data_IF_185935568925
#
_entry.id   IF_185935568925
#
_cell.length_a   1.000
_cell.length_b   1.000
_cell.length_c   1.000
_cell.angle_alpha   90.00
_cell.angle_beta   90.00
_cell.angle_gamma   90.00
#
_symmetry.space_group_name_H-M   'P 1'
#
loop_
_entity.id
_entity.type
_entity.pdbx_description
1 polymer ?
#
# COMPACT_ATOMS: atom_id res chain seq x y z
N UNK A 1 -12.15 45.26 37.78
CA UNK A 1 -11.48 44.14 37.17
C UNK A 1 -11.58 42.92 37.06
N UNK A 2 -12.90 41.86 36.58
CA UNK A 2 -13.00 41.02 36.59
C UNK A 2 -12.19 40.01 35.98
N UNK A 3 -11.66 39.31 36.50
CA UNK A 3 -10.55 38.16 35.61
C UNK A 3 -11.05 36.90 34.98
N UNK A 4 -11.10 36.77 33.72
CA UNK A 4 -11.51 35.59 33.29
C UNK A 4 -10.74 34.15 33.15
N UNK A 5 -11.47 33.59 34.01
CA UNK A 5 -10.26 32.12 33.78
C UNK A 5 -10.33 31.50 33.07
N UNK A 6 -9.05 31.23 32.48
CA UNK A 6 -8.21 30.73 31.41
C UNK A 6 -8.67 29.04 30.80
N UNK A 7 -9.24 28.32 30.01
CA UNK A 7 -9.60 26.91 30.03
C UNK A 7 -8.49 26.60 30.29
N UNK A 8 -8.61 25.21 30.98
CA UNK A 8 -7.56 24.46 31.47
C UNK A 8 -7.27 23.02 30.19
N UNK A 9 -6.85 22.92 29.80
CA UNK A 9 -6.11 21.98 28.69
C UNK A 9 -6.46 21.34 29.05
N UNK A 10 -6.98 19.93 28.62
CA UNK A 10 -7.27 18.76 29.14
C UNK A 10 -5.98 17.83 28.32
N UNK A 11 -5.19 17.22 28.24
CA UNK A 11 -4.01 16.75 27.93
C UNK A 11 -4.80 15.44 27.95
N UNK A 12 -5.27 15.45 26.74
CA UNK A 12 -6.18 13.76 26.67
C UNK A 12 -4.81 12.82 26.08
N UNK A 13 -4.65 11.88 27.46
CA UNK A 13 -3.79 11.42 27.77
C UNK A 13 -3.32 10.31 26.29
N UNK A 14 -2.61 9.75 25.83
CA UNK A 14 -2.85 8.43 24.37
C UNK A 14 -3.12 7.20 25.15
N UNK A 15 -4.21 6.97 24.60
CA UNK A 15 -4.60 5.62 24.95
C UNK A 15 -3.66 4.28 24.69
N UNK A 16 -2.80 4.03 25.53
CA UNK A 16 -2.30 3.16 25.31
C UNK A 16 -3.17 1.15 25.33
N UNK A 17 -2.96 1.12 23.97
CA UNK A 17 -3.38 0.00 23.23
C UNK A 17 -2.92 -1.06 24.25
N UNK A 18 -4.11 -1.67 24.76
CA UNK A 18 -3.79 -2.73 25.69
C UNK A 18 -2.67 -3.88 24.93
N UNK A 19 -1.63 -4.73 25.29
CA UNK A 19 -0.90 -5.20 24.57
C UNK A 19 -1.74 -6.40 23.45
N UNK A 20 -1.75 -6.29 22.20
CA UNK A 20 -2.20 -7.93 21.84
C UNK A 20 -2.13 -9.18 22.64
N UNK A 21 -2.91 -10.09 22.56
CA UNK A 21 -2.78 -11.37 23.04
C UNK A 21 -1.23 -12.08 22.34
N UNK A 22 -0.31 -13.13 22.99
CA UNK A 22 0.23 -13.06 22.11
C UNK A 22 0.07 -14.35 20.95
N UNK A 23 -1.15 -14.90 20.51
CA UNK A 23 -1.62 -15.36 19.92
C UNK A 23 -1.67 -15.09 18.34
N UNK A 24 -2.38 -13.60 18.31
CA UNK A 24 -2.56 -12.94 17.41
C UNK A 24 -1.17 -12.21 16.81
N UNK A 25 0.31 -12.36 17.26
CA UNK A 25 1.42 -12.68 16.40
C UNK A 25 1.88 -13.58 15.54
N UNK A 26 0.73 -14.79 15.58
CA UNK A 26 1.20 -16.39 14.93
C UNK A 26 0.09 -16.03 13.52
N UNK A 27 0.74 -16.03 12.78
CA UNK A 27 -0.04 -16.04 11.47
C UNK A 27 0.49 -16.69 10.56
N UNK A 28 -0.14 -16.88 9.50
CA UNK A 28 0.49 -17.57 7.97
C UNK A 28 1.11 -17.25 7.61
N UNK A 29 1.65 -15.79 7.52
CA UNK A 29 2.49 -14.90 7.04
C UNK A 29 3.83 -15.16 7.80
N UNK A 30 3.92 -15.30 9.07
CA UNK A 30 4.69 -15.84 10.34
C UNK A 30 5.44 -16.72 10.00
N UNK A 31 4.37 -17.83 9.82
CA UNK A 31 4.81 -19.20 9.29
C UNK A 31 5.63 -19.20 7.98
N UNK A 32 4.98 -18.58 6.64
CA UNK A 32 5.21 -18.36 5.21
C UNK A 32 6.91 -18.02 5.72
N UNK A 33 7.26 -17.34 6.26
CA UNK A 33 8.22 -16.22 6.43
C UNK A 33 9.65 -17.18 6.99
N UNK A 34 9.19 -17.90 8.11
CA UNK A 34 10.13 -18.91 8.62
C UNK A 34 10.69 -20.04 7.57
N UNK A 35 9.25 -20.33 6.94
CA UNK A 35 9.45 -21.68 6.21
C UNK A 35 10.84 -21.05 4.93
N UNK A 36 10.33 -19.84 4.57
CA UNK A 36 10.70 -19.66 3.31
C UNK A 36 12.28 -18.94 3.55
N UNK A 37 12.55 -18.98 5.12
CA UNK A 37 14.03 -18.44 5.31
C UNK A 37 14.70 -19.82 5.96
N UNK A 38 14.24 -20.81 6.25
CA UNK A 38 14.41 -21.69 6.40
C UNK A 38 14.56 -23.17 5.66
N UNK A 39 13.66 -24.04 5.19
CA UNK A 39 13.62 -24.70 4.62
C UNK A 39 13.49 -24.82 3.06
N UNK A 40 12.88 -23.81 2.34
CA UNK A 40 13.24 -23.15 1.39
C UNK A 40 14.17 -21.81 1.27
N UNK A 41 15.11 -21.79 1.35
CA UNK A 41 16.45 -21.23 1.22
C UNK A 41 17.47 -21.74 1.12
N UNK A 42 17.94 -21.81 -0.45
CA UNK A 42 18.99 -22.51 -1.11
C UNK A 42 20.27 -22.41 -0.53
N UNK A 43 20.38 -21.06 0.46
CA UNK A 43 22.03 -21.58 1.28
C UNK A 43 21.96 -22.41 2.62
N UNK A 44 20.62 -22.74 3.10
CA UNK A 44 20.60 -23.26 4.47
C UNK A 44 20.23 -24.71 3.62
N UNK A 45 19.46 -25.12 2.84
CA UNK A 45 19.59 -26.26 2.01
C UNK A 45 20.98 -26.73 1.35
N UNK A 46 21.79 -25.78 1.05
CA UNK A 46 23.41 -25.92 0.57
C UNK A 46 24.36 -26.08 2.17
N UNK A 47 23.75 -25.41 2.84
CA UNK A 47 25.07 -25.84 4.01
C UNK A 47 24.37 -27.22 4.51
N UNK A 48 22.96 -27.36 4.64
CA UNK A 48 23.27 -29.03 4.84
C UNK A 48 23.27 -29.95 3.91
N UNK A 49 23.90 -29.49 3.37
CA UNK A 49 24.52 -30.65 1.99
C UNK A 49 25.96 -30.95 2.23
N UNK A 50 26.71 -29.65 2.39
CA UNK A 50 28.26 -29.45 3.22
C UNK A 50 28.78 -30.13 4.17
N UNK A 51 27.70 -30.01 5.08
CA UNK A 51 27.53 -30.87 6.47
C UNK A 51 27.54 -32.42 6.47
N UNK A 52 26.67 -33.19 5.04
CA UNK A 52 26.44 -34.53 4.58
C UNK A 52 27.95 -34.26 4.10
N UNK A 53 28.69 -33.54 3.22
CA UNK A 53 29.42 -34.61 2.65
C UNK A 53 30.91 -34.34 3.89
N UNK A 54 31.12 -33.22 4.51
CA UNK A 54 32.02 -32.83 5.87
C UNK A 54 32.18 -34.52 6.60
N UNK A 55 31.31 -35.33 6.77
CA UNK A 55 30.79 -36.12 7.45
C UNK A 55 31.02 -37.37 6.74
N UNK A 56 31.31 -37.41 5.56
CA UNK A 56 31.58 -38.19 4.25
C UNK A 56 30.63 -39.39 4.04
N UNK A 57 29.50 -38.76 4.13
CA UNK A 57 28.29 -39.30 3.72
C UNK A 57 28.04 -38.77 2.43
N UNK A 58 28.44 -37.88 1.38
CA UNK A 58 28.30 -37.10 0.41
C UNK A 58 27.94 -38.65 -1.02
N UNK A 59 28.22 -39.93 -0.56
CA UNK A 59 27.77 -40.90 -1.69
C UNK A 59 26.56 -41.45 -0.90
N UNK A 60 25.65 -40.82 0.09
CA UNK A 60 24.60 -41.49 0.51
C UNK A 60 23.41 -41.17 -0.36
N UNK A 61 22.32 -41.31 -0.89
CA UNK A 61 20.98 -40.79 -1.08
C UNK A 61 20.34 -39.72 -0.92
N UNK A 62 20.56 -39.38 0.27
CA UNK A 62 20.21 -38.05 0.99
C UNK A 62 21.26 -37.10 0.46
N UNK A 63 22.44 -37.51 0.08
CA UNK A 63 23.16 -36.29 -0.46
C UNK A 63 22.89 -35.61 -1.49
N UNK A 64 22.59 -36.59 -2.64
CA UNK A 64 21.74 -36.01 -3.68
C UNK A 64 20.70 -35.55 -3.63
N UNK A 65 20.32 -36.27 -2.80
CA UNK A 65 18.52 -35.55 -2.65
C UNK A 65 18.87 -33.50 -2.32
N UNK A 66 19.25 -34.13 -1.47
CA UNK A 66 19.54 -32.32 -0.99
C UNK A 66 20.25 -31.36 -1.97
N UNK A 67 21.15 -31.79 -3.11
CA UNK A 67 22.24 -31.29 -3.62
C UNK A 67 21.01 -30.86 -4.78
N UNK A 68 20.02 -32.21 -5.06
CA UNK A 68 19.38 -31.41 -6.57
C UNK A 68 18.26 -30.70 -5.86
N UNK A 69 17.53 -30.76 -3.99
CA UNK A 69 16.39 -29.85 -3.74
C UNK A 69 17.46 -28.15 -3.75
N UNK A 70 18.38 -28.68 -3.50
CA UNK A 70 19.11 -27.19 -3.32
C UNK A 70 19.48 -26.57 -5.09
N UNK A 71 19.71 -27.17 -6.05
CA UNK A 71 19.97 -26.76 -7.18
C UNK A 71 18.12 -26.46 -7.82
N UNK A 72 17.16 -26.96 -7.33
CA UNK A 72 15.92 -26.52 -7.87
C UNK A 72 15.71 -25.21 -7.05
N UNK A 73 15.90 -25.08 -5.62
CA UNK A 73 15.73 -23.95 -5.28
C UNK A 73 16.42 -22.79 -5.83
N UNK A 74 17.66 -22.92 -6.26
CA UNK A 74 18.44 -21.54 -6.85
C UNK A 74 18.14 -21.23 -8.18
N UNK A 75 17.54 -22.62 -8.98
CA UNK A 75 16.58 -22.09 -10.47
C UNK A 75 15.58 -21.81 -10.24
N UNK A 76 15.06 -21.73 -8.71
CA UNK A 76 13.40 -20.93 -8.83
C UNK A 76 14.02 -19.49 -8.23
N UNK A 77 14.49 -19.25 -7.73
CA UNK A 77 15.12 -18.33 -7.05
C UNK A 77 15.76 -17.21 -8.18
N UNK A 78 16.59 -17.37 -9.13
CA UNK A 78 17.18 -17.20 -10.59
C UNK A 78 15.71 -17.09 -11.51
N UNK A 79 15.04 -17.81 -11.55
CA UNK A 79 13.97 -17.79 -12.20
C UNK A 79 13.06 -16.13 -11.98
N UNK A 80 12.60 -16.39 -10.69
CA UNK A 80 11.94 -15.02 -9.97
C UNK A 80 12.83 -13.43 -10.35
N UNK A 81 14.38 -13.84 -10.09
CA UNK A 81 14.86 -12.61 -9.96
C UNK A 81 14.82 -12.19 -11.65
N UNK A 82 15.46 -13.30 -12.73
CA UNK A 82 15.32 -12.72 -14.03
C UNK A 82 13.86 -12.01 -14.52
N UNK A 83 12.22 -13.05 -13.80
CA UNK A 83 11.15 -12.47 -14.31
C UNK A 83 11.38 -10.84 -13.61
N UNK A 84 11.83 -10.34 -12.57
CA UNK A 84 11.73 -9.52 -12.24
C UNK A 84 12.17 -8.52 -12.44
N UNK A 85 13.74 -8.56 -12.99
CA UNK A 85 14.43 -7.62 -13.80
C UNK A 85 13.65 -7.56 -15.52
N UNK A 86 13.38 -8.23 -15.77
CA UNK A 86 12.84 -8.67 -17.19
C UNK A 86 11.15 -7.53 -16.88
N UNK A 87 10.76 -7.78 -16.18
CA UNK A 87 9.05 -7.05 -15.99
C UNK A 87 9.38 -5.61 -15.26
N UNK A 88 10.46 -5.08 -14.48
CA UNK A 88 10.98 -3.87 -14.09
C UNK A 88 12.16 -2.77 -14.26
N UNK A 89 12.83 -3.49 -15.43
CA UNK A 89 13.89 -2.72 -15.81
C UNK A 89 15.24 -3.03 -14.20
N UNK A 90 16.35 -2.45 -15.10
CA UNK A 90 17.43 -1.90 -13.96
C UNK A 90 17.04 -1.37 -12.56
N UNK A 91 17.46 -1.56 -11.55
CA UNK A 91 17.22 -0.76 -10.25
C UNK A 91 17.80 0.56 -10.51
N UNK A 92 17.00 1.93 -10.05
CA UNK A 92 17.32 3.62 -9.49
C UNK A 92 18.02 3.17 -8.91
N UNK A 93 19.13 4.05 -8.93
CA UNK A 93 19.90 4.68 -7.63
C UNK A 93 19.31 5.60 -7.42
N UNK A 94 19.03 5.60 -5.30
CA UNK A 94 18.01 6.46 -4.98
C UNK A 94 18.88 7.19 -3.91
N UNK A 95 19.08 8.63 -3.85
CA UNK A 95 20.04 9.34 -3.50
C UNK A 95 18.84 10.19 -1.96
N UNK A 96 18.65 9.65 -1.00
CA UNK A 96 17.57 10.33 -0.44
C UNK A 96 17.94 11.93 0.03
N UNK A 97 18.71 12.75 0.69
CA UNK A 97 18.79 14.06 0.54
C UNK A 97 18.89 14.46 -0.84
N UNK A 98 18.34 14.23 -1.81
CA UNK A 98 18.28 14.67 -2.80
C UNK A 98 16.97 14.42 -3.69
N UNK A 99 15.88 13.89 -3.01
CA UNK A 99 14.85 13.26 -3.51
C UNK A 99 14.07 14.16 -2.73
N UNK A 100 12.69 14.45 -3.58
CA UNK A 100 11.81 15.42 -3.39
C UNK A 100 10.80 14.67 -3.78
N UNK A 101 9.14 14.64 -2.65
CA UNK A 101 8.32 13.56 -2.69
C UNK A 101 7.03 14.40 -2.63
N UNK A 102 6.01 14.35 -3.25
CA UNK A 102 4.54 14.54 -3.05
C UNK A 102 3.84 13.60 -2.32
N UNK A 103 3.57 13.74 -1.64
CA UNK A 103 2.16 12.92 -0.97
C UNK A 103 0.73 13.19 -0.92
N UNK A 104 0.12 12.26 -2.21
CA UNK A 104 -1.73 13.02 -1.52
C UNK A 104 -2.27 12.87 -0.74
N UNK A 105 -3.06 13.06 0.13
CA UNK A 105 -3.72 12.75 0.97
C UNK A 105 -3.03 12.44 2.81
N UNK A 106 -2.03 13.07 2.99
CA UNK A 106 -1.15 12.68 3.67
C UNK A 106 -1.05 13.38 5.09
N UNK A 107 -2.38 13.81 5.51
CA UNK A 107 -2.79 14.43 6.75
C UNK A 107 -2.88 13.36 7.59
N UNK A 108 -3.12 12.28 7.09
CA UNK A 108 -3.94 11.22 8.25
C UNK A 108 -3.29 9.62 7.24
N UNK A 109 -3.54 8.61 8.47
CA UNK A 109 -4.02 7.53 7.87
C UNK A 109 -2.56 7.03 7.22
N UNK A 110 -2.47 6.20 6.40
CA UNK A 110 -1.60 5.86 5.64
C UNK A 110 -0.28 6.74 4.94
N UNK A 111 -0.87 7.48 4.49
CA UNK A 111 0.05 8.89 3.83
C UNK A 111 0.48 9.42 4.33
N UNK A 112 -0.16 9.67 5.82
CA UNK A 112 0.56 10.43 6.79
C UNK A 112 2.18 10.00 7.07
N UNK A 113 2.02 7.84 7.51
CA UNK A 113 3.05 7.47 8.14
C UNK A 113 4.19 7.41 6.96
N UNK A 114 3.56 7.21 5.63
CA UNK A 114 4.67 7.46 4.13
C UNK A 114 5.24 8.29 4.50
N UNK A 115 5.14 9.63 4.50
CA UNK A 115 4.98 10.79 4.64
C UNK A 115 6.82 10.86 5.45
N UNK A 116 5.86 10.91 7.14
CA UNK A 116 6.84 10.75 8.23
C UNK A 116 8.40 9.92 8.44
N UNK A 117 7.86 9.01 7.28
CA UNK A 117 8.80 7.73 7.39
C UNK A 117 9.83 8.03 5.88
N UNK A 118 9.56 8.51 5.10
CA UNK A 118 10.37 9.45 3.98
C UNK A 118 11.15 10.69 4.48
N UNK A 119 10.62 11.63 5.05
CA UNK A 119 11.28 12.47 6.06
C UNK A 119 12.74 12.01 6.79
N UNK A 120 12.15 10.83 6.99
CA UNK A 120 13.27 10.71 8.25
C UNK A 120 14.48 9.62 7.83
N UNK A 121 14.58 9.80 6.28
CA UNK A 121 15.38 9.13 5.70
C UNK A 121 16.10 10.31 4.56
N UNK A 122 15.45 11.71 5.16
CA UNK A 122 16.42 12.74 4.46
C UNK A 122 15.32 13.66 3.26
N UNK A 123 14.36 12.55 2.99
CA UNK A 123 13.69 13.35 1.50
C UNK A 123 12.81 14.60 2.08
N UNK A 124 12.52 15.51 1.16
CA UNK A 124 11.88 16.54 1.02
C UNK A 124 11.04 16.76 0.77
N UNK A 125 9.52 16.62 2.00
CA UNK A 125 8.15 15.82 1.97
C UNK A 125 6.94 17.49 1.70
N UNK A 126 6.50 16.80 0.61
CA UNK A 126 5.00 17.84 0.42
C UNK A 126 4.08 17.10 0.42
N UNK A 127 3.25 17.52 1.40
CA UNK A 127 1.59 16.76 1.54
C UNK A 127 0.97 17.80 1.07
N UNK A 128 -0.27 16.64 0.37
CA UNK A 128 -1.33 17.38 -0.36
C UNK A 128 -2.50 17.13 0.33
N UNK A 129 -3.56 17.94 0.85
CA UNK A 129 -4.55 17.66 1.49
C UNK A 129 -5.54 18.06 2.05
N UNK A 130 -6.90 17.89 1.62
CA UNK A 130 -7.82 18.87 1.88
C UNK A 130 -8.38 19.25 3.09
N UNK A 131 -7.81 18.55 4.15
CA UNK A 131 -7.53 18.79 5.43
C UNK A 131 -6.75 19.57 6.51
N UNK A 132 -7.19 20.43 7.10
CA UNK A 132 -5.61 21.05 7.69
C UNK A 132 -5.24 20.26 9.20
N UNK A 133 -3.76 19.72 8.84
CA UNK A 133 -3.30 18.99 9.65
C UNK A 133 -3.87 19.18 11.44
N UNK A 134 -4.20 18.57 12.65
CA UNK A 134 -4.23 19.00 13.63
C UNK A 134 -3.27 19.64 14.27
N UNK A 135 -3.36 20.39 15.35
CA UNK A 135 -1.80 20.82 15.86
C UNK A 135 -0.22 20.19 16.72
N UNK A 136 -1.25 18.81 16.63
CA UNK A 136 0.27 17.74 17.30
C UNK A 136 0.90 17.44 15.73
N UNK A 137 0.18 17.58 14.64
CA UNK A 137 0.41 17.22 13.43
C UNK A 137 1.19 18.09 12.92
N UNK A 138 0.79 19.49 13.22
CA UNK A 138 1.48 20.63 12.38
C UNK A 138 3.02 20.54 13.13
N UNK A 139 2.77 20.43 14.36
CA UNK A 139 4.15 20.55 15.19
C UNK A 139 4.93 19.07 14.87
N UNK A 140 4.76 18.36 14.27
CA UNK A 140 5.72 17.28 13.84
C UNK A 140 6.41 17.76 12.94
N UNK A 141 5.08 18.32 12.03
CA UNK A 141 5.46 18.40 10.55
C UNK A 141 6.87 19.78 10.36
N UNK A 142 6.40 20.32 11.35
CA UNK A 142 7.54 21.31 11.18
C UNK A 142 8.95 20.95 12.03
N UNK A 143 8.80 20.23 13.08
CA UNK A 143 10.32 19.46 13.28
C UNK A 143 10.76 18.38 12.31
N UNK A 144 10.23 18.48 11.34
CA UNK A 144 10.72 17.19 10.27
C UNK A 144 10.69 17.84 9.11
N UNK A 145 10.86 19.41 8.81
CA UNK A 145 10.78 20.02 7.14
C UNK A 145 9.63 19.83 6.28
N UNK A 146 8.36 19.31 7.30
CA UNK A 146 7.12 18.74 6.36
C UNK A 146 6.50 19.88 5.69
N UNK A 147 6.31 19.89 4.65
CA UNK A 147 5.58 21.00 3.61
C UNK A 147 3.58 20.89 4.00
N UNK A 148 3.21 21.42 3.86
CA UNK A 148 1.88 21.21 3.82
C UNK A 148 1.00 22.09 2.79
N UNK A 149 0.03 21.49 2.11
CA UNK A 149 -0.52 22.37 1.29
C UNK A 149 -1.50 21.57 0.89
N UNK A 150 -2.79 23.27 1.09
CA UNK A 150 -4.27 22.49 1.15
C UNK A 150 -4.58 22.57 -0.23
N UNK A 151 -5.16 21.33 -0.64
CA UNK A 151 -4.97 20.82 -2.32
C UNK A 151 -6.14 19.68 -2.18
N UNK A 152 -7.29 19.91 -2.76
CA UNK A 152 -8.23 18.69 -3.51
C UNK A 152 -7.70 18.73 -4.61
N UNK A 153 -6.87 16.81 -4.66
CA UNK A 153 -6.89 16.78 -6.05
C UNK A 153 -7.51 15.96 -6.63
N UNK A 154 -8.67 16.18 -6.79
CA UNK A 154 -10.02 16.11 -7.59
C UNK A 154 -9.88 17.49 -8.95
N UNK A 155 -9.34 18.60 -8.40
CA UNK A 155 -9.30 20.13 -9.37
C UNK A 155 -7.80 19.80 -9.35
N UNK A 156 -7.54 19.98 -11.01
CA UNK A 156 -6.79 19.85 -11.85
C UNK A 156 -5.66 21.61 -11.49
N UNK A 157 -6.28 22.64 -11.44
CA UNK A 157 -6.13 24.22 -10.85
C UNK A 157 -5.29 23.86 -9.71
N UNK A 158 -5.87 23.47 -9.14
CA UNK A 158 -5.22 23.24 -7.03
C UNK A 158 -4.10 22.43 -7.46
N UNK A 159 -3.97 21.32 -8.29
CA UNK A 159 -3.20 20.26 -8.34
C UNK A 159 -1.53 21.41 -8.99
N UNK A 160 -1.80 21.83 -10.00
CA UNK A 160 -1.22 23.16 -11.02
C UNK A 160 -0.67 23.74 -10.03
N UNK A 161 -1.03 24.67 -9.16
CA UNK A 161 -0.88 25.79 -7.87
C UNK A 161 0.50 25.06 -6.93
N UNK A 162 -0.41 23.61 -6.73
CA UNK A 162 0.50 23.71 -5.83
C UNK A 162 1.69 22.89 -5.77
N UNK A 163 1.73 22.24 -7.69
CA UNK A 163 2.97 21.77 -7.79
C UNK A 163 4.05 22.76 -7.85
N UNK A 164 3.15 24.11 -8.77
CA UNK A 164 4.27 25.20 -8.47
C UNK A 164 5.28 25.66 -7.45
N UNK A 165 4.10 25.94 -6.27
CA UNK A 165 4.65 25.76 -4.89
C UNK A 165 5.69 24.61 -4.10
N UNK A 166 5.50 23.80 -4.54
CA UNK A 166 6.34 22.67 -4.37
C UNK A 166 7.69 22.60 -5.28
N UNK A 167 7.83 23.11 -6.33
CA UNK A 167 9.38 23.49 -7.45
C UNK A 167 9.87 24.14 -6.39
N UNK A 168 9.05 25.61 -6.28
CA UNK A 168 9.50 26.99 -5.54
C UNK A 168 10.35 26.59 -4.18
N UNK A 169 9.78 25.99 -3.33
CA UNK A 169 9.87 24.96 -2.16
C UNK A 169 11.12 24.54 -1.79
N UNK A 170 10.89 23.23 -2.63
CA UNK A 170 11.12 21.85 -2.44
C UNK A 170 12.39 21.36 -3.34
N UNK A 171 11.85 21.94 -4.75
CA UNK A 171 12.49 21.48 -6.12
C UNK A 171 11.82 20.64 -6.96
N UNK A 172 12.03 20.43 -7.50
CA UNK A 172 11.38 19.45 -8.43
C UNK A 172 11.28 17.76 -8.13
N UNK A 173 10.16 17.37 -7.55
CA UNK A 173 9.76 16.27 -7.41
C UNK A 173 10.51 14.99 -8.27
N UNK A 174 10.66 14.64 -7.38
CA UNK A 174 11.29 12.63 -8.27
C UNK A 174 10.68 11.82 -8.03
N UNK A 175 9.29 12.06 -6.38
CA UNK A 175 8.88 10.82 -5.67
C UNK A 175 7.37 11.55 -5.68
N UNK A 176 6.39 10.46 -6.40
CA UNK A 176 5.10 10.86 -6.37
C UNK A 176 4.25 9.55 -5.52
N UNK A 177 3.49 9.88 -4.68
CA UNK A 177 2.85 8.93 -3.80
C UNK A 177 1.32 9.45 -4.04
N UNK A 178 0.76 8.63 -4.90
CA UNK A 178 -0.84 8.73 -5.02
C UNK A 178 -1.50 8.02 -3.96
N UNK A 179 -1.89 8.28 -2.68
CA UNK A 179 -2.61 7.80 -1.97
C UNK A 179 -3.74 8.18 -1.29
N UNK A 180 -4.56 9.93 -1.98
CA UNK A 180 -5.60 10.32 -1.74
C UNK A 180 -6.63 9.53 -1.93
N UNK A 181 -7.57 9.01 -0.85
CA UNK A 181 -9.15 8.60 -0.82
C UNK A 181 -9.52 8.89 0.11
N UNK A 182 -11.19 8.73 -0.40
CA UNK A 182 -12.12 9.75 0.21
C UNK A 182 -12.73 7.99 1.05
N UNK A 183 -13.58 8.42 2.38
CA UNK A 183 -14.15 7.49 2.61
C UNK A 183 -15.01 6.64 2.01
N UNK A 184 -15.18 4.93 2.47
CA UNK A 184 -15.95 4.63 2.09
C UNK A 184 -17.52 4.41 2.78
N UNK A 185 -18.43 4.88 1.79
CA UNK A 185 -19.90 5.05 2.19
C UNK A 185 -20.35 3.45 2.57
N UNK A 186 -20.25 2.69 2.11
CA UNK A 186 -20.62 1.39 3.17
C UNK A 186 -22.01 1.31 2.84
N UNK A 187 -22.82 1.64 1.88
CA UNK A 187 -24.10 1.79 1.42
C UNK A 187 -24.57 0.79 0.29
N UNK A 188 -25.45 -0.40 0.82
CA UNK A 188 -25.61 -1.22 -0.51
C UNK A 188 -26.25 -0.73 -1.80
N UNK A 189 -26.31 -1.22 -3.08
CA UNK A 189 -26.70 -1.19 -4.17
C UNK A 189 -27.91 -1.17 -4.29
N UNK A 190 -28.76 -2.17 -3.47
CA UNK A 190 -29.97 -2.24 -3.38
C UNK A 190 -30.58 -2.05 -2.18
N UNK A 191 -32.05 -0.98 -1.78
CA UNK A 191 -32.17 -0.95 -0.58
C UNK A 191 -33.15 -2.39 0.18
N UNK A 192 -33.34 -2.21 0.97
CA UNK A 192 -33.81 -3.85 2.04
C UNK A 192 -34.42 -2.78 2.98
N UNK A 193 -35.63 -3.25 3.18
CA UNK A 193 -36.87 -3.65 4.84
C UNK A 193 -35.35 -3.00 5.81
N UNK A 194 -34.37 -3.91 6.10
CA UNK A 194 -33.26 -3.62 7.05
C UNK A 194 -32.28 -2.47 6.98
N UNK A 195 -32.12 -2.11 6.13
CA UNK A 195 -31.42 -1.16 5.29
C UNK A 195 -31.92 -0.28 3.78
N UNK A 196 -32.75 0.55 4.63
CA UNK A 196 -33.33 1.60 3.48
C UNK A 196 -32.58 2.41 2.71
N UNK A 197 -31.30 2.80 2.73
CA UNK A 197 -30.55 3.32 1.99
C UNK A 197 -29.57 2.85 1.38
N UNK A 198 -30.01 3.34 0.07
CA UNK A 198 -28.86 2.40 -1.10
C UNK A 198 -27.72 3.99 -1.44
N UNK A 199 -26.26 3.23 -1.93
CA UNK A 199 -25.71 4.05 -2.84
C UNK A 199 -25.93 5.26 -3.73
N UNK A 200 -26.27 6.33 -3.62
CA UNK A 200 -26.49 7.47 -4.62
C UNK A 200 -25.77 7.54 -6.36
N UNK A 201 -26.09 7.73 -6.77
CA UNK A 201 -24.94 8.34 -8.26
C UNK A 201 -23.92 9.19 -7.79
N UNK A 202 -24.70 10.26 -7.53
CA UNK A 202 -23.28 11.38 -6.61
C UNK A 202 -22.82 11.07 -5.78
N UNK A 203 -22.89 10.06 -4.71
CA UNK A 203 -22.04 9.28 -4.18
C UNK A 203 -21.09 8.22 -4.70
N UNK A 204 -21.74 7.80 -5.41
CA UNK A 204 -20.63 6.96 -6.26
C UNK A 204 -19.41 8.21 -7.17
N UNK A 205 -20.02 8.86 -7.59
CA UNK A 205 -19.35 10.09 -8.61
C UNK A 205 -18.40 10.67 -7.27
N UNK A 206 -18.66 10.98 -6.46
CA UNK A 206 -17.67 11.58 -5.72
C UNK A 206 -16.52 11.03 -4.86
N UNK A 207 -16.68 9.68 -4.74
CA UNK A 207 -15.95 8.61 -4.75
C UNK A 207 -15.01 8.62 -6.08
N UNK A 208 -15.44 8.58 -6.94
CA UNK A 208 -14.49 8.23 -8.23
C UNK A 208 -13.59 9.50 -8.58
N UNK A 209 -14.38 10.80 -8.36
CA UNK A 209 -13.58 11.82 -8.52
C UNK A 209 -11.80 11.94 -7.88
N UNK A 210 -12.47 11.69 -6.50
CA UNK A 210 -11.11 11.57 -4.94
C UNK A 210 -10.27 10.34 -5.38
N UNK A 211 -10.85 9.08 -5.91
CA UNK A 211 -10.36 7.92 -5.77
C UNK A 211 -9.53 7.72 -7.20
N UNK A 212 -10.20 8.14 -8.10
CA UNK A 212 -10.02 7.08 -9.48
C UNK A 212 -8.95 9.03 -10.70
N UNK A 213 -9.96 9.44 -10.79
CA UNK A 213 -9.86 10.68 -11.27
C UNK A 213 -9.32 12.11 -10.96
N UNK A 214 -8.45 12.02 -9.89
CA UNK A 214 -7.54 12.44 -9.29
C UNK A 214 -6.17 11.95 -9.76
N UNK A 215 -6.30 10.91 -9.77
CA UNK A 215 -4.69 10.59 -10.45
C UNK A 215 -4.28 10.67 -11.72
N UNK A 216 -5.52 11.21 -13.12
CA UNK A 216 -5.16 11.88 -13.56
C UNK A 216 -4.66 13.05 -14.00
N UNK A 217 -5.32 13.74 -12.78
CA UNK A 217 -4.69 15.31 -12.36
C UNK A 217 -3.58 15.17 -11.74
N UNK A 218 -3.05 14.36 -10.82
CA UNK A 218 -1.87 14.92 -10.74
C UNK A 218 -0.75 13.85 -11.46
N UNK A 219 -0.91 12.88 -12.18
CA UNK A 219 -0.54 12.54 -13.40
C UNK A 219 -0.26 13.35 -14.85
N UNK A 220 -1.20 14.23 -15.02
CA UNK A 220 -0.69 15.23 -16.15
C UNK A 220 -0.11 16.17 -15.34
N UNK A 221 0.10 16.73 -14.39
CA UNK A 221 1.16 17.55 -13.78
C UNK A 221 2.41 17.14 -13.23
N UNK A 222 2.36 15.99 -12.59
CA UNK A 222 3.69 15.46 -12.14
C UNK A 222 4.62 14.69 -13.53
N UNK A 223 3.84 13.88 -14.23
CA UNK A 223 4.56 12.96 -15.48
C UNK A 223 5.70 13.53 -16.05
N UNK A 224 4.84 14.31 -16.81
CA UNK A 224 6.39 15.18 -17.60
C UNK A 224 7.64 15.47 -17.07
N UNK A 225 7.41 16.34 -15.49
CA UNK A 225 8.53 16.34 -14.99
C UNK A 225 9.52 14.95 -14.08
N UNK A 226 8.54 14.10 -13.88
CA UNK A 226 9.34 12.68 -13.66
C UNK A 226 10.09 12.18 -14.46
N UNK A 227 9.43 12.02 -15.79
CA UNK A 227 10.12 11.37 -16.93
C UNK A 227 11.33 12.57 -17.56
N UNK A 228 11.16 13.78 -17.62
CA UNK A 228 12.63 14.45 -17.49
C UNK A 228 13.71 14.40 -16.56
N UNK A 229 13.14 13.71 -15.41
CA UNK A 229 14.48 14.04 -14.48
C UNK A 229 15.29 13.48 -14.49
N UNK A 230 16.54 13.78 -14.66
CA UNK A 230 17.65 13.04 -15.14
C UNK A 230 18.29 12.17 -14.14
N UNK A 231 17.96 12.04 -12.70
CA UNK A 231 17.66 10.91 -11.22
C UNK A 231 17.12 10.06 -11.84
N UNK A 232 16.02 10.50 -12.78
CA UNK A 232 14.88 9.27 -12.48
C UNK A 232 13.89 9.62 -11.24
N UNK A 233 12.75 8.84 -11.31
CA UNK A 233 11.56 8.93 -10.44
C UNK A 233 10.92 7.85 -9.69
N UNK A 234 9.92 7.79 -8.71
CA UNK A 234 9.22 6.77 -8.70
C UNK A 234 7.99 7.02 -8.15
N UNK A 235 6.82 6.33 -8.99
CA UNK A 235 5.33 6.76 -8.82
C UNK A 235 4.96 5.60 -7.97
N UNK A 236 4.40 6.15 -7.23
CA UNK A 236 3.74 4.86 -6.12
C UNK A 236 2.38 5.26 -6.32
N UNK A 237 1.16 4.26 -6.41
CA UNK A 237 0.15 4.50 -6.16
C UNK A 237 -1.02 3.24 -5.90
N UNK A 238 -1.16 3.81 -4.64
CA UNK A 238 -2.26 3.33 -3.29
C UNK A 238 -3.38 2.68 -3.85
N UNK A 239 -3.79 1.22 -4.45
CA UNK A 239 -4.73 0.68 -4.46
C UNK A 239 -5.20 -0.14 -3.55
N UNK A 240 -5.81 -1.06 -3.41
CA UNK A 240 -6.70 -2.43 -2.72
C UNK A 240 -6.21 -3.60 -3.56
N UNK A 241 -6.60 -4.38 -2.60
CA UNK A 241 -7.17 -5.90 -2.65
C UNK A 241 -8.56 -5.72 -3.24
N UNK A 242 -9.25 -5.19 -2.87
CA UNK A 242 -10.61 -4.99 -3.36
C UNK A 242 -10.98 -4.30 -5.02
N UNK A 243 -9.59 -4.36 -5.23
CA UNK A 243 -8.86 -4.72 -6.69
C UNK A 243 -9.68 -6.02 -7.47
N UNK A 244 -9.54 -6.89 -6.84
CA UNK A 244 -9.54 -8.03 -7.38
C UNK A 244 -10.94 -8.81 -6.73
N UNK A 245 -11.26 -8.38 -5.43
CA UNK A 245 -12.79 -8.65 -4.74
C UNK A 245 -13.39 -7.78 -4.11
N UNK A 246 -15.18 -7.64 -4.71
CA UNK A 246 -15.76 -6.68 -4.41
C UNK A 246 -16.80 -6.90 -3.29
N UNK A 247 -16.54 -6.75 -2.32
CA UNK A 247 -17.57 -7.03 -1.14
C UNK A 247 -19.24 -6.24 -1.20
N UNK A 248 -19.83 -7.12 -0.92
CA UNK A 248 -21.51 -6.35 -0.24
C UNK A 248 -20.85 -4.88 -0.09
N UNK A 249 -21.82 -3.90 -0.10
CA UNK A 249 -21.95 -2.56 0.41
C UNK A 249 -20.53 -1.74 0.24
N UNK A 250 -19.35 -2.08 -0.65
CA UNK A 250 -18.53 -1.32 -1.71
C UNK A 250 -18.72 -1.09 -2.51
N UNK A 251 -19.39 -1.25 -3.68
CA UNK A 251 -19.36 -0.64 -4.69
C UNK A 251 -18.24 0.07 -5.42
N UNK A 252 -18.67 1.55 -5.11
CA UNK A 252 -18.19 2.30 -5.37
C UNK A 252 -16.52 2.68 -4.82
N UNK A 253 -16.35 2.07 -3.75
CA UNK A 253 -14.84 2.24 -3.70
C UNK A 253 -13.99 0.34 -4.18
N UNK A 254 -14.65 -0.48 -4.13
CA UNK A 254 -13.82 -1.59 -5.06
C UNK A 254 -13.73 -1.10 -6.84
N UNK A 255 -14.49 -0.81 -7.17
CA UNK A 255 -14.41 -0.13 -8.66
C UNK A 255 -13.45 1.10 -8.63
N UNK A 256 -13.80 2.08 -8.16
CA UNK A 256 -12.51 2.95 -7.81
C UNK A 256 -11.58 2.39 -7.67
N UNK A 257 -11.08 0.96 -6.53
CA UNK A 257 -9.35 0.08 -6.46
C UNK A 257 -8.96 0.02 -7.96
N UNK A 258 -10.28 -0.99 -8.13
CA UNK A 258 -10.11 -1.86 -9.58
C UNK A 258 -9.47 -0.62 -10.68
N UNK A 259 -10.01 0.82 -11.11
CA UNK A 259 -9.86 1.42 -12.41
C UNK A 259 -8.17 1.56 -11.42
N UNK A 260 -8.33 2.36 -10.32
CA UNK A 260 -6.50 2.74 -10.14
C UNK A 260 -5.53 1.85 -10.60
N UNK A 261 -5.93 0.45 -9.67
CA UNK A 261 -4.61 -0.88 -10.60
C UNK A 261 -4.74 -1.07 -12.35
N UNK A 262 -5.93 -0.35 -12.71
CA UNK A 262 -5.95 -0.87 -14.45
C UNK A 262 -5.17 0.11 -14.84
N UNK A 263 -5.33 1.31 -14.22
CA UNK A 263 -4.56 2.87 -14.93
C UNK A 263 -2.82 3.01 -14.55
N UNK A 264 -2.80 2.21 -13.49
CA UNK A 264 -1.58 2.17 -13.06
C UNK A 264 -0.46 1.13 -14.09
N UNK A 265 -0.98 -0.09 -14.21
CA UNK A 265 -1.02 -0.91 -15.66
C UNK A 265 -1.02 -0.36 -16.90
N UNK A 266 -1.92 0.41 -17.12
CA UNK A 266 -1.85 1.46 -18.20
C UNK A 266 -0.28 2.32 -18.45
N UNK A 267 -0.02 2.93 -17.65
CA UNK A 267 1.32 3.81 -17.09
C UNK A 267 2.69 2.81 -17.13
N UNK A 268 2.12 1.59 -16.77
CA UNK A 268 3.45 0.78 -16.95
C UNK A 268 3.87 0.31 -17.97
N UNK A 269 2.92 -0.16 -19.06
CA UNK A 269 3.14 -0.34 -20.04
C UNK A 269 3.66 0.90 -21.01
N UNK A 270 2.99 2.17 -20.69
CA UNK A 270 3.21 3.29 -21.86
C UNK A 270 4.40 3.66 -21.71
N UNK A 271 5.28 4.14 -20.10
CA UNK A 271 6.60 4.21 -19.41
C UNK A 271 7.48 3.02 -20.26
N UNK A 272 7.30 1.81 -20.80
CA UNK A 272 7.90 0.96 -21.41
C UNK A 272 8.05 1.09 -22.81
N UNK A 273 7.41 1.22 -23.38
CA UNK A 273 7.13 2.02 -24.78
C UNK A 273 7.45 3.22 -25.26
N UNK A 274 7.48 4.03 -23.98
CA UNK A 274 8.30 5.03 -24.67
C UNK A 274 9.57 5.12 -25.43
N UNK A 275 9.11 6.57 -26.35
CA UNK A 275 10.15 6.36 -27.24
C UNK A 275 11.76 6.40 -27.14
N UNK A 276 12.18 7.28 -25.47
CA UNK A 276 12.80 6.81 -25.44
C UNK A 276 13.40 5.49 -24.01
N UNK A 277 13.95 4.73 -24.42
CA UNK A 277 14.22 3.50 -23.68
C UNK A 277 14.97 3.59 -22.50
N UNK A 278 15.64 4.89 -21.98
CA UNK A 278 16.29 5.34 -20.27
C UNK A 278 15.06 5.53 -19.34
N UNK A 279 13.64 5.96 -19.99
CA UNK A 279 12.49 6.13 -19.09
C UNK A 279 12.30 5.51 -18.45
N UNK A 280 12.01 4.00 -19.28
CA UNK A 280 11.42 2.83 -18.41
C UNK A 280 12.40 2.02 -17.32
N UNK A 281 13.92 2.71 -17.69
CA UNK A 281 14.70 2.38 -16.82
C UNK A 281 14.76 3.37 -15.48
N UNK A 282 14.55 4.48 -15.78
CA UNK A 282 14.90 5.55 -14.85
C UNK A 282 13.11 5.94 -14.12
N UNK A 283 12.50 5.80 -14.78
CA UNK A 283 11.34 5.87 -13.80
C UNK A 283 10.64 4.12 -13.33
N UNK A 284 10.28 4.24 -12.31
CA UNK A 284 10.20 2.81 -11.41
C UNK A 284 8.77 3.46 -10.54
N UNK A 285 7.71 2.24 -11.08
CA UNK A 285 6.31 2.29 -10.95
C UNK A 285 6.21 1.22 -9.77
N UNK A 286 5.26 1.67 -8.83
CA UNK A 286 5.07 0.61 -7.77
C UNK A 286 3.44 0.42 -7.54
N UNK A 287 2.83 -0.62 -7.99
CA UNK A 287 1.50 -0.47 -7.54
C UNK A 287 1.25 -0.98 -5.57
N UNK A 288 0.65 -0.54 -4.95
CA UNK A 288 0.18 -1.14 -3.91
C UNK A 288 -1.10 -1.79 -3.62
N UNK A 289 -1.23 -2.49 -3.58
CA UNK A 289 -2.59 -3.71 -2.56
C UNK A 289 -2.72 -4.03 -1.37
N UNK A 290 -2.68 -3.09 -0.65
CA UNK A 290 -2.72 -3.84 0.56
C UNK A 290 -4.02 -4.70 1.08
N UNK A 291 -4.18 -5.58 1.94
CA UNK A 291 -5.09 -5.93 2.63
C UNK A 291 -5.98 -4.64 3.69
N UNK A 292 -6.40 -5.49 4.57
CA UNK A 292 -7.28 -4.68 5.70
C UNK A 292 -6.03 -3.81 6.51
N UNK A 293 -6.21 -2.19 6.37
CA UNK A 293 -5.72 -1.15 7.26
C UNK A 293 -5.84 -1.18 8.35
N UNK A 294 -4.88 -0.90 9.59
CA UNK A 294 -5.63 -0.33 11.09
C UNK A 294 -5.45 1.19 10.28
N UNK A 295 -6.24 1.48 9.92
CA UNK A 295 -6.97 2.98 9.41
C UNK A 295 -8.12 3.53 10.00
N UNK A 296 -8.50 5.06 10.11
CA UNK A 296 -9.82 5.54 10.14
C UNK A 296 -10.61 5.36 9.17
N UNK A 297 -10.70 4.69 8.28
CA UNK A 297 -10.79 4.44 6.92
C UNK A 297 -12.01 3.10 6.67
N UNK A 298 -11.33 2.34 7.82
CA UNK A 298 -12.13 1.23 8.08
C UNK A 298 -12.26 0.69 9.20
N UNK A 299 -12.48 1.70 9.91
CA UNK A 299 -12.73 1.81 11.49
C UNK A 299 -14.02 1.17 11.70
N UNK A 300 -15.03 1.36 11.10
CA UNK A 300 -16.27 0.74 11.32
C UNK A 300 -16.55 -0.78 10.39
N UNK A 301 -15.15 -1.43 10.30
CA UNK A 301 -15.43 -2.43 9.81
C UNK A 301 -15.50 -3.63 11.22
N UNK A 302 -16.67 -4.66 10.97
CA UNK A 302 -16.78 -5.45 12.46
C UNK A 302 -15.83 -6.46 12.17
N UNK A 303 -15.06 -6.52 13.39
CA UNK A 303 -14.22 -7.73 13.94
C UNK A 303 -14.31 -9.18 13.04
N UNK A 304 -13.17 -8.89 12.24
CA UNK A 304 -13.11 -10.54 11.71
C UNK A 304 -12.75 -12.11 12.39
N UNK A 305 -13.91 -12.83 12.25
CA UNK A 305 -13.60 -14.07 13.20
C UNK A 305 -12.28 -14.10 13.66
N UNK A 306 -11.87 -15.18 14.94
CA UNK A 306 -10.79 -15.27 15.28
C UNK A 306 -9.88 -15.85 14.10
N UNK A 307 -10.54 -16.65 14.01
CA UNK A 307 -9.21 -17.76 12.74
C UNK A 307 -9.18 -17.02 11.38
N UNK A 308 -9.88 -16.06 11.24
CA UNK A 308 -9.64 -15.25 10.49
C UNK A 308 -8.22 -14.64 10.23
N UNK A 309 -8.28 -14.08 11.23
CA UNK A 309 -6.50 -13.22 11.94
C UNK A 309 -5.41 -14.07 11.76
N UNK A 310 -5.28 -15.58 11.79
CA UNK A 310 -4.35 -16.39 10.79
C UNK A 310 -4.40 -16.22 9.57
N UNK A 311 -5.42 -16.01 8.97
CA UNK A 311 -5.12 -16.32 7.70
C UNK A 311 -5.00 -14.46 6.87
N UNK A 312 -6.01 -13.87 7.38
CA UNK A 312 -5.83 -12.04 7.18
C UNK A 312 -5.89 -11.58 8.05
N UNK A 313 -4.67 -11.44 8.74
CA UNK A 313 -4.28 -9.95 9.95
C UNK A 313 -4.03 -8.81 9.31
N UNK A 314 -4.61 -8.13 10.43
CA UNK A 314 -4.91 -6.45 9.49
C UNK A 314 -3.69 -6.02 10.02
N UNK A 315 -3.02 -5.39 8.75
CA UNK A 315 -1.95 -4.38 8.80
C UNK A 315 -2.04 -3.42 9.46
N UNK A 316 -0.30 -2.98 9.97
CA UNK A 316 -0.87 -1.72 10.63
C UNK A 316 -0.06 -0.82 8.92
N UNK A 317 -0.37 0.80 9.26
CA UNK A 317 -0.19 1.24 8.25
C UNK A 317 1.44 2.03 8.11
N UNK A 318 2.04 1.75 9.08
CA UNK A 318 3.66 1.70 9.57
C UNK A 318 4.65 0.39 8.89
N UNK A 319 3.60 -1.27 9.02
CA UNK A 319 4.33 -1.95 8.47
C UNK A 319 4.64 -1.96 6.77
N UNK A 320 3.33 -1.51 6.16
CA UNK A 320 2.80 -1.29 4.51
C UNK A 320 4.20 -0.08 4.13
N UNK A 321 3.99 0.99 4.97
CA UNK A 321 4.91 2.30 4.23
C UNK A 321 6.50 2.07 4.47
N UNK A 322 6.97 0.83 5.68
CA UNK A 322 7.93 0.06 5.76
C UNK A 322 8.45 -0.29 4.13
N UNK A 323 7.44 -1.05 3.74
CA UNK A 323 8.12 -1.97 2.45
C UNK A 323 7.42 -0.93 1.31
N UNK A 324 7.24 -0.29 1.53
CA UNK A 324 7.30 1.20 0.12
C UNK A 324 8.30 1.53 0.20
N UNK A 325 8.77 2.51 1.49
CA UNK A 325 10.18 3.16 1.40
C UNK A 325 11.43 1.68 1.14
N UNK A 326 11.12 0.83 1.58
CA UNK A 326 12.21 -0.78 1.09
C UNK A 326 12.29 -0.77 -0.29
N UNK A 327 11.35 -0.42 -0.88
CA UNK A 327 11.07 -0.58 -2.58
C UNK A 327 11.57 0.18 -2.91
N UNK A 328 11.73 1.52 -2.39
CA UNK A 328 12.12 3.01 -2.82
C UNK A 328 13.56 2.82 -3.00
N UNK A 329 13.72 2.64 -1.55
CA UNK A 329 15.15 2.20 -1.55
C UNK A 329 16.06 1.35 -2.13
N UNK A 330 15.53 0.21 -2.76
CA UNK A 330 16.05 -0.86 -3.66
C UNK A 330 16.20 0.13 -4.93
N UNK A 331 15.58 0.64 -5.09
CA UNK A 331 15.58 1.27 -6.72
C UNK A 331 14.57 0.10 -7.44
N UNK A 332 13.46 -0.39 -6.64
CA UNK A 332 12.93 -1.21 -7.31
C UNK A 332 11.38 -0.67 -7.92
N UNK A 333 10.37 -1.11 -9.01
CA UNK A 333 9.22 -1.07 -9.51
C UNK A 333 8.73 -2.48 -9.15
N UNK A 334 7.31 -2.26 -9.30
CA UNK A 334 6.23 -3.77 -9.20
C UNK A 334 5.21 -4.09 -8.03
N UNK A 335 4.88 -4.69 -8.42
CA UNK A 335 3.65 -4.77 -7.11
C UNK A 335 3.56 -5.29 -5.62
N UNK A 336 3.25 -4.48 -4.85
CA UNK A 336 3.45 -4.62 -3.37
C UNK A 336 2.10 -5.36 -2.79
N UNK A 337 2.01 -6.41 -2.52
CA UNK A 337 0.48 -6.59 -2.11
C UNK A 337 1.23 -7.61 -0.42
N UNK A 338 0.61 -7.47 0.45
CA UNK A 338 0.44 -7.47 2.02
C UNK A 338 -0.74 -7.41 2.74
N UNK A 339 -1.31 -8.83 3.23
CA UNK A 339 0.14 -10.06 3.92
C UNK A 339 -0.28 -10.97 2.73
N UNK A 340 0.12 -12.31 3.21
CA UNK A 340 0.13 -12.98 1.98
C UNK A 340 -1.46 -13.52 1.42
N UNK A 341 -2.10 -13.55 1.99
CA UNK A 341 -3.48 -13.73 1.29
C UNK A 341 -3.70 -12.73 0.44
N UNK A 342 -3.04 -11.05 0.04
CA UNK A 342 -3.09 -10.09 -0.56
C UNK A 342 -2.48 -10.57 -2.35
N UNK A 343 -1.30 -11.55 -1.92
CA UNK A 343 -0.74 -12.31 -2.90
C UNK A 343 -1.56 -13.24 -4.05
N UNK A 344 -2.52 -14.04 -3.32
CA UNK A 344 -3.05 -14.66 -3.65
C UNK A 344 -4.64 -13.87 -4.58
N UNK A 345 -4.62 -12.76 -4.17
CA UNK A 345 -6.44 -12.50 -4.68
C UNK A 345 -6.44 -12.01 -6.06
N UNK A 346 -5.48 -11.89 -6.68
CA UNK A 346 -5.29 -11.77 -8.48
C UNK A 346 -5.80 -13.14 -9.20
N UNK A 347 -5.81 -14.50 -8.33
CA UNK A 347 -6.49 -15.42 -8.78
C UNK A 347 -7.89 -15.98 -8.32
N UNK A 348 -8.19 -14.77 -7.57
CA UNK A 348 -9.30 -15.51 -7.08
C UNK A 348 -10.67 -15.50 -8.14
N UNK A 349 -10.35 -14.02 -9.16
CA UNK A 349 -11.38 -14.12 -10.58
C UNK A 349 -10.99 -15.49 -11.47
N UNK A 350 -10.22 -16.03 -11.09
CA UNK A 350 -9.86 -17.21 -12.12
C UNK A 350 -10.39 -18.67 -11.27
N UNK A 351 -10.80 -18.17 -10.41
CA UNK A 351 -11.53 -19.68 -9.26
C UNK A 351 -12.66 -19.43 -10.01
N UNK A 352 -13.12 -20.96 -9.68
CA UNK A 352 -14.78 -21.83 -10.14
C UNK A 352 -15.74 -20.62 -9.08
N UNK A 353 -17.34 -20.60 -9.68
CA UNK A 353 -17.98 -19.30 -8.54
C UNK A 353 -18.38 -20.49 -7.28
N UNK A 354 -18.08 -21.29 -7.16
CA UNK A 354 -18.34 -22.11 -5.84
C UNK A 354 -17.25 -21.79 -5.07
N UNK A 355 -15.81 -22.49 -5.44
CA UNK A 355 -14.66 -22.02 -4.32
C UNK A 355 -14.93 -20.45 -4.12
N UNK A 356 -15.33 -19.34 -4.86
CA UNK A 356 -15.24 -18.18 -4.96
C UNK A 356 -16.39 -18.08 -3.67
N UNK A 357 -17.75 -18.27 -3.68
CA UNK A 357 -18.82 -18.17 -2.73
C UNK A 357 -18.04 -18.79 -1.78
N UNK A 358 -17.43 -20.24 -1.38
CA UNK A 358 -16.80 -20.62 -0.16
C UNK A 358 -16.34 -19.76 0.42
N UNK A 359 -15.14 -19.27 -0.25
CA UNK A 359 -13.91 -18.15 0.31
C UNK A 359 -14.63 -17.18 0.79
N UNK A 360 -15.64 -16.35 0.21
CA UNK A 360 -16.85 -15.21 0.79
C UNK A 360 -17.12 -15.52 2.30
N UNK A 361 -17.92 -16.99 2.26
CA UNK A 361 -18.79 -17.23 3.18
C UNK A 361 -17.52 -17.52 4.43
N UNK A 362 -16.29 -18.10 4.20
CA UNK A 362 -15.44 -18.72 4.94
C UNK A 362 -14.69 -17.10 6.21
N UNK A 363 -14.37 -16.16 4.92
CA UNK A 363 -13.88 -14.84 5.34
C UNK A 363 -14.91 -14.13 6.28
N UNK A 364 -16.59 -14.53 5.75
CA UNK A 364 -17.26 -13.54 6.49
C UNK A 364 -17.37 -12.05 5.47
N UNK A 365 -16.67 -11.66 4.83
CA UNK A 365 -15.99 -10.22 4.21
C UNK A 365 -17.54 -9.72 3.81
N UNK A 366 -18.52 -10.27 3.34
CA UNK A 366 -19.50 -9.96 3.58
C UNK A 366 -20.80 -9.46 4.27
N UNK A 367 -20.64 -10.11 5.51
CA UNK A 367 -20.81 -10.12 6.40
C UNK A 367 -20.75 -9.31 7.67
N UNK A 368 -19.14 -8.40 7.14
CA UNK A 368 -18.20 -7.23 7.96
C UNK A 368 -18.87 -6.00 7.95
N UNK A 369 -19.70 -6.10 6.61
CA UNK A 369 -19.72 -4.45 6.04
C UNK A 369 -21.08 -3.90 6.56
N UNK A 370 -22.15 -5.19 6.73
CA UNK A 370 -23.84 -5.31 7.27
C UNK A 370 -23.70 -4.48 8.03
N UNK A 371 -23.02 -5.12 9.48
CA UNK A 371 -22.88 -4.85 10.68
C UNK A 371 -23.45 -3.18 11.43
N UNK A 372 -23.13 -2.13 10.21
CA UNK A 372 -23.19 -0.87 11.06
C UNK A 372 -24.53 -0.68 11.51
N UNK A 373 -25.67 -1.48 11.02
CA UNK A 373 -26.92 -1.06 11.58
C UNK A 373 -27.55 -1.08 13.44
N UNK A 374 -26.24 -1.95 13.96
CA UNK A 374 -26.48 -2.43 14.97
C UNK A 374 -25.96 -1.05 16.04
N UNK A 375 -25.00 -0.47 15.87
CA UNK A 375 -24.53 0.85 16.72
C UNK A 375 -24.98 1.92 17.00
N UNK A 376 -26.06 2.42 15.74
CA UNK A 376 -27.03 3.75 16.16
C UNK A 376 -28.17 3.41 16.69
N UNK A 377 -28.68 2.57 17.11
CA UNK A 377 -30.04 2.15 18.04
C UNK A 377 -30.00 2.23 19.60
#
# INVERSE_FOLDING_TARGET
>A
MASTPTPSRSRSIPVQSKPKPWYRYITLDLLLLILANSIFHPWISLIFYLCLASVHKHREPLAYYTLYYTAALAVVECAIWINHRVAHGPHRKVDWENEVAVVTGGGSGLGRVIAQMLVRKGVKVAIWDVKEPDAEALDEMERWDLVWHQVDVARLDEVQRAMDRVVDELGSPTILINNAATTVSALPLVSTLKNPSSLSPEQASGTLEVNTLSHFNTLSVLLPRLIASAKGAHIVTISSILSHLAPACLADYAMSKAAVSSLHQTLCHELRNHPDPTVFARVKTLLVEPGQLDTQLFADITSVPFYAHFFGPVLAAKDVAKDIARTIERGDGGVLRSPFYAKCMPLYGALPGSLQLLMRWFSGIDRAIVGRDKKTS
#
